data_IF_683041556315
#
_entry.id   IF_683041556315
#
_cell.length_a   1.000
_cell.length_b   1.000
_cell.length_c   1.000
_cell.angle_alpha   90.00
_cell.angle_beta   90.00
_cell.angle_gamma   90.00
#
_symmetry.space_group_name_H-M   'P 1'
#
loop_
_entity.id
_entity.type
_entity.pdbx_description
1 polymer ?
#
# COMPACT_ATOMS: atom_id res chain seq x y z
N UNK A 1 -42.45 -10.28 -7.46
CA UNK A 1 -42.28 -8.40 -7.49
C UNK A 1 -41.28 -8.79 -6.35
N UNK A 2 -41.61 -8.45 -5.21
CA UNK A 2 -40.70 -7.95 -3.88
C UNK A 2 -39.37 -9.18 -3.98
N UNK A 3 -39.50 -10.22 -4.26
CA UNK A 3 -37.71 -11.01 -4.18
C UNK A 3 -37.15 -10.40 -5.04
N UNK A 4 -37.65 -10.25 -6.11
CA UNK A 4 -37.10 -9.62 -7.59
C UNK A 4 -36.47 -8.29 -7.49
N UNK A 5 -36.86 -7.45 -6.58
CA UNK A 5 -36.45 -6.04 -6.22
C UNK A 5 -35.56 -6.53 -5.08
N UNK A 6 -35.73 -7.15 -4.01
CA UNK A 6 -34.73 -7.70 -3.16
C UNK A 6 -33.26 -8.12 -3.76
N UNK A 7 -33.46 -9.06 -4.87
CA UNK A 7 -32.26 -9.81 -4.92
C UNK A 7 -31.51 -8.57 -6.30
N UNK A 8 -32.24 -8.06 -6.76
CA UNK A 8 -31.43 -6.81 -7.79
C UNK A 8 -30.87 -5.58 -6.79
N UNK A 9 -31.43 -5.39 -5.70
CA UNK A 9 -31.09 -4.57 -5.05
C UNK A 9 -29.49 -5.00 -3.66
N UNK A 10 -29.90 -6.53 -3.45
CA UNK A 10 -28.47 -7.10 -3.16
C UNK A 10 -27.19 -7.41 -4.30
N UNK A 11 -27.89 -7.24 -5.35
CA UNK A 11 -26.69 -7.43 -6.84
C UNK A 11 -25.98 -6.05 -6.51
N UNK A 12 -26.70 -5.47 -6.38
CA UNK A 12 -26.33 -3.57 -7.11
C UNK A 12 -25.36 -3.25 -5.85
N UNK A 13 -25.68 -3.72 -4.07
CA UNK A 13 -24.36 -3.52 -3.60
C UNK A 13 -23.61 -4.55 -3.39
N UNK A 14 -23.60 -5.57 -4.28
CA UNK A 14 -22.16 -6.43 -4.17
C UNK A 14 -21.39 -5.95 -5.44
N UNK A 15 -21.99 -4.90 -6.12
CA UNK A 15 -21.06 -4.12 -7.32
C UNK A 15 -20.03 -3.22 -6.69
N UNK A 16 -20.78 -2.95 -5.93
CA UNK A 16 -19.60 -1.61 -5.03
C UNK A 16 -18.33 -2.22 -3.92
N UNK A 17 -18.18 -3.26 -4.33
CA UNK A 17 -17.15 -3.90 -3.34
C UNK A 17 -15.96 -3.86 -4.08
N UNK A 18 -15.50 -2.65 -4.63
CA UNK A 18 -14.57 -2.36 -5.05
C UNK A 18 -13.12 -2.68 -4.00
N UNK A 19 -12.72 -3.26 -3.60
CA UNK A 19 -11.71 -3.88 -2.82
C UNK A 19 -10.55 -2.70 -3.85
N UNK A 20 -10.38 -1.53 -2.52
CA UNK A 20 -9.32 -0.33 -2.88
C UNK A 20 -7.86 -1.02 -3.61
N UNK A 21 -7.92 -1.27 -4.72
CA UNK A 21 -6.27 -1.97 -5.32
C UNK A 21 -4.88 -0.67 -5.34
N UNK A 22 -5.11 -0.77 -3.90
CA UNK A 22 -3.88 0.01 -3.20
C UNK A 22 -2.80 -0.85 -3.82
N UNK A 23 -1.42 -0.11 -4.10
CA UNK A 23 -0.64 -1.16 -4.22
C UNK A 23 0.77 -0.57 -4.03
N UNK A 24 2.21 -1.43 -3.82
CA UNK A 24 3.48 -0.57 -3.33
C UNK A 24 4.15 -1.28 -3.79
N UNK A 25 5.13 -0.96 -5.25
CA UNK A 25 6.15 -1.75 -6.15
C UNK A 25 7.75 -0.80 -5.58
N UNK A 26 8.14 -1.63 -4.88
CA UNK A 26 9.60 -1.26 -4.54
C UNK A 26 10.59 -1.81 -5.97
N UNK A 27 11.31 -1.18 -6.85
CA UNK A 27 12.15 -2.05 -7.92
C UNK A 27 13.26 -2.53 -7.40
N UNK A 28 13.90 -2.04 -6.31
CA UNK A 28 14.82 -2.60 -5.63
C UNK A 28 15.00 -3.43 -4.85
N UNK A 29 15.16 -5.02 -5.09
CA UNK A 29 15.13 -6.00 -3.89
C UNK A 29 16.21 -5.54 -2.80
N UNK A 30 17.06 -5.43 -3.63
CA UNK A 30 18.58 -4.87 -2.47
C UNK A 30 19.21 -4.04 -3.43
N UNK A 31 19.91 -2.89 -2.67
CA UNK A 31 20.98 -2.01 -3.14
C UNK A 31 21.85 -1.96 -1.84
N UNK A 32 23.62 -2.28 -2.38
CA UNK A 32 24.44 -2.09 -1.82
C UNK A 32 25.17 -0.38 -2.05
N UNK A 33 26.18 -0.29 -1.10
CA UNK A 33 26.58 1.52 -1.16
C UNK A 33 27.77 1.14 0.00
N UNK A 34 28.84 2.03 -0.40
CA UNK A 34 29.88 1.89 0.56
C UNK A 34 29.72 2.71 1.66
N UNK A 35 30.24 2.50 2.76
CA UNK A 35 30.35 3.47 3.94
C UNK A 35 30.01 4.62 3.71
N UNK A 36 29.38 5.83 4.17
CA UNK A 36 29.32 7.28 4.16
C UNK A 36 28.63 7.37 2.78
N UNK A 37 28.42 6.63 1.70
CA UNK A 37 27.43 6.94 0.83
C UNK A 37 25.81 7.50 0.89
N UNK A 38 25.13 8.08 0.33
CA UNK A 38 23.67 8.24 0.43
C UNK A 38 23.25 7.59 -0.22
N UNK A 39 22.23 6.81 0.26
CA UNK A 39 21.23 5.47 -0.46
C UNK A 39 19.98 6.08 -0.38
N UNK A 40 19.51 6.00 -2.01
CA UNK A 40 18.03 6.22 -2.02
C UNK A 40 17.44 5.01 -2.33
N UNK A 41 16.21 5.05 -1.90
CA UNK A 41 15.61 3.39 -2.50
C UNK A 41 13.96 3.92 -2.82
N UNK A 42 13.73 3.37 -3.97
CA UNK A 42 12.58 3.75 -4.79
C UNK A 42 11.10 3.10 -4.39
N UNK A 43 9.92 3.72 -4.42
CA UNK A 43 8.77 3.34 -3.92
C UNK A 43 7.58 3.87 -4.71
N UNK A 44 7.22 2.86 -5.56
CA UNK A 44 6.06 3.68 -6.43
C UNK A 44 4.73 2.97 -5.95
N UNK A 45 3.91 3.63 -5.24
CA UNK A 45 2.59 3.86 -4.55
C UNK A 45 1.62 3.93 -5.62
N UNK A 46 0.77 3.27 -5.81
CA UNK A 46 -0.58 3.33 -6.71
C UNK A 46 -1.89 3.13 -5.62
N UNK A 47 -2.50 4.14 -5.43
CA UNK A 47 -3.79 4.47 -4.80
C UNK A 47 -4.78 5.17 -5.57
N UNK A 48 -6.11 5.04 -5.38
CA UNK A 48 -7.32 6.05 -6.00
C UNK A 48 -7.60 6.90 -4.42
N UNK A 49 -7.22 6.62 -3.09
CA UNK A 49 -7.32 7.55 -2.48
C UNK A 49 -6.92 9.26 -2.44
N UNK A 50 -7.68 10.31 -2.32
CA UNK A 50 -6.89 11.18 -2.06
C UNK A 50 -6.48 11.98 -0.61
N UNK A 51 -6.73 11.38 -0.47
CA UNK A 51 -5.96 11.16 2.10
C UNK A 51 -5.52 9.66 2.05
N UNK A 52 -4.13 9.70 1.16
CA UNK A 52 -3.05 8.64 1.44
C UNK A 52 -2.11 8.42 2.56
N UNK A 53 -1.91 7.54 3.67
CA UNK A 53 -0.65 7.67 4.08
C UNK A 53 0.42 6.68 3.81
N UNK A 54 1.80 7.09 3.77
CA UNK A 54 2.66 5.93 3.19
C UNK A 54 3.70 6.15 3.87
N UNK A 55 4.54 4.81 4.22
CA UNK A 55 5.40 5.07 5.43
C UNK A 55 6.50 4.21 5.17
N UNK A 56 7.83 4.41 5.17
CA UNK A 56 9.04 3.52 5.66
C UNK A 56 9.07 2.96 6.84
N UNK A 57 9.32 1.52 6.64
CA UNK A 57 9.72 0.60 7.90
C UNK A 57 10.91 0.38 7.44
N UNK A 58 11.79 0.12 8.42
CA UNK A 58 13.20 -0.62 8.89
C UNK A 58 12.92 -1.65 9.81
N UNK A 59 13.88 -2.89 9.23
CA UNK A 59 13.68 -4.12 10.25
C UNK A 59 14.58 -4.51 10.35
N UNK A 60 15.68 -4.84 11.13
CA UNK A 60 16.43 -5.48 11.49
C UNK A 60 16.62 -6.98 11.89
N UNK A 61 17.42 -7.85 11.18
CA UNK A 61 17.36 -9.25 11.32
C UNK A 61 16.52 -9.94 12.70
N UNK A 62 15.47 -10.60 12.70
CA UNK A 62 15.04 -11.02 13.54
C UNK A 62 13.92 -9.83 14.65
N UNK A 63 14.42 -8.83 14.19
CA UNK A 63 13.63 -7.91 14.43
C UNK A 63 11.89 -7.16 13.99
N UNK A 64 11.38 -7.29 15.03
CA UNK A 64 10.17 -6.04 14.50
C UNK A 64 10.26 -5.06 13.71
N UNK A 65 9.87 -4.91 11.79
CA UNK A 65 9.89 -3.36 11.34
C UNK A 65 9.72 -2.70 12.45
N UNK A 66 10.38 -1.34 12.37
CA UNK A 66 9.77 -0.11 13.20
C UNK A 66 9.78 1.26 11.78
N UNK A 67 8.93 2.26 12.12
CA UNK A 67 8.44 3.20 11.52
C UNK A 67 10.25 3.70 11.41
N UNK A 68 10.67 4.43 9.94
CA UNK A 68 11.70 5.40 9.83
C UNK A 68 11.14 6.48 9.87
N UNK A 69 11.11 7.33 10.54
CA UNK A 69 10.89 8.49 10.41
C UNK A 69 11.64 9.42 8.82
N UNK A 70 10.91 9.44 7.90
CA UNK A 70 11.26 10.83 6.99
C UNK A 70 12.00 11.61 7.42
N UNK A 71 13.33 11.66 6.62
CA UNK A 71 14.32 12.94 7.30
C UNK A 71 13.47 14.49 6.79
N UNK A 72 12.75 15.08 7.31
CA UNK A 72 12.72 16.54 7.36
C UNK A 72 13.48 17.01 6.29
#
# INVERSE_FOLDING_TARGET
>A
MMHLVISVLLAAMSLECRAQRDNVLQPEAEKTATKGEQVTLGCHYNTTSSNDYLFWYKQHRRQQPHIHPEPL
#
